data_IF_227522632803
#
_entry.id   IF_227522632803
#
_cell.length_a   1.000
_cell.length_b   1.000
_cell.length_c   1.000
_cell.angle_alpha   90.00
_cell.angle_beta   90.00
_cell.angle_gamma   90.00
#
_symmetry.space_group_name_H-M   'P 1'
#
loop_
_entity.id
_entity.type
_entity.pdbx_description
1 polymer ?
#
# COMPACT_ATOMS: atom_id res chain seq x y z
N UNK A 1 18.08 -6.89 9.13
CA UNK A 1 16.97 -6.66 8.51
C UNK A 1 15.87 -7.53 8.31
N UNK A 2 14.48 -7.48 8.88
CA UNK A 2 13.54 -8.31 8.76
C UNK A 2 12.86 -8.56 7.64
N UNK A 3 12.20 -8.80 7.08
CA UNK A 3 11.30 -9.22 5.69
C UNK A 3 10.22 -10.14 6.40
N UNK A 4 9.71 -10.13 7.48
CA UNK A 4 8.64 -9.93 8.27
C UNK A 4 7.44 -9.37 7.71
N UNK A 5 6.87 -9.28 7.47
CA UNK A 5 5.10 -8.19 7.45
C UNK A 5 4.75 -8.16 9.05
N UNK A 6 4.52 -7.36 9.43
CA UNK A 6 4.17 -6.62 10.92
C UNK A 6 3.15 -6.07 10.91
N UNK A 7 1.98 -6.15 11.64
CA UNK A 7 1.14 -4.85 12.26
C UNK A 7 1.98 -4.22 13.49
N UNK A 8 1.82 -2.80 13.15
CA UNK A 8 2.25 -1.89 14.98
C UNK A 8 0.78 -1.06 15.24
N UNK A 9 0.81 -1.05 16.21
CA UNK A 9 -0.15 -0.35 17.44
C UNK A 9 0.59 0.28 18.49
N UNK A 10 -0.34 1.78 18.27
CA UNK A 10 0.27 2.59 19.94
C UNK A 10 -0.18 2.04 20.53
N UNK A 11 -0.03 2.63 21.85
CA UNK A 11 -0.01 2.09 23.29
C UNK A 11 -1.44 2.31 23.59
N UNK A 12 -2.19 3.42 23.13
CA UNK A 12 -3.44 4.10 23.01
C UNK A 12 -3.88 5.63 21.75
N UNK A 13 -5.46 5.87 22.02
CA UNK A 13 -5.38 7.20 20.98
C UNK A 13 -4.33 8.60 21.98
N UNK A 14 -4.12 8.43 22.79
CA UNK A 14 -3.27 9.68 22.99
C UNK A 14 -1.81 9.48 22.80
N UNK A 15 -1.21 8.17 22.39
CA UNK A 15 -0.18 8.17 22.17
C UNK A 15 0.01 7.86 20.71
N UNK A 16 -0.10 9.00 19.81
CA UNK A 16 0.11 8.54 17.85
C UNK A 16 1.76 8.55 18.23
N UNK A 17 2.13 7.75 17.07
CA UNK A 17 2.99 7.51 16.74
C UNK A 17 3.11 7.74 15.06
N UNK A 18 4.42 7.97 14.13
CA UNK A 18 4.56 7.97 12.58
C UNK A 18 5.33 6.66 12.57
N UNK A 19 4.61 5.79 11.39
CA UNK A 19 5.82 5.05 11.09
C UNK A 19 5.29 5.46 8.91
N UNK A 20 6.41 5.02 8.63
CA UNK A 20 6.91 4.95 7.23
C UNK A 20 7.97 3.67 6.86
N UNK A 21 7.14 3.45 5.78
CA UNK A 21 8.37 2.23 4.92
C UNK A 21 9.47 3.03 4.32
N UNK A 22 10.38 2.27 4.22
CA UNK A 22 11.91 2.62 3.57
C UNK A 22 12.40 1.99 2.78
N UNK A 23 13.07 2.15 1.51
CA UNK A 23 13.57 1.78 0.36
C UNK A 23 14.80 2.25 0.57
N UNK A 24 15.66 1.36 0.88
CA UNK A 24 17.32 1.23 0.84
C UNK A 24 18.11 1.88 -0.93
N UNK A 25 17.39 1.22 -1.92
CA UNK A 25 17.78 1.43 -3.04
C UNK A 25 18.80 0.61 -3.82
N UNK A 26 18.79 0.80 -5.18
CA UNK A 26 19.57 -0.37 -6.10
C UNK A 26 20.87 -0.85 -4.79
N UNK A 27 21.66 -0.07 -4.58
CA UNK A 27 23.06 -0.53 -4.53
C UNK A 27 22.99 -0.86 -2.70
N UNK A 28 22.53 -0.97 -2.25
CA UNK A 28 22.09 -1.66 -0.82
C UNK A 28 22.32 -3.15 -0.48
N UNK A 29 21.98 -3.45 -1.51
CA UNK A 29 21.77 -4.87 -1.46
C UNK A 29 23.31 -6.07 -2.19
N UNK A 30 23.99 -4.82 -3.21
CA UNK A 30 24.62 -5.26 -4.37
C UNK A 30 25.77 -5.49 -3.91
N UNK A 31 26.14 -5.57 -2.16
CA UNK A 31 27.32 -6.56 -1.74
C UNK A 31 27.16 -7.76 -2.01
N UNK A 32 25.85 -8.71 -2.24
CA UNK A 32 25.51 -10.10 -2.38
C UNK A 32 25.39 -10.48 -3.75
N UNK A 33 25.50 -9.78 -5.10
CA UNK A 33 25.81 -10.21 -6.17
C UNK A 33 24.39 -10.45 -7.09
N UNK A 34 23.39 -9.38 -6.40
CA UNK A 34 22.24 -8.93 -7.35
C UNK A 34 21.79 -7.78 -7.30
N UNK A 35 21.47 -7.47 -8.39
CA UNK A 35 20.88 -5.63 -8.28
C UNK A 35 19.72 -5.72 -8.00
N UNK A 36 19.35 -5.11 -7.30
CA UNK A 36 17.84 -4.72 -6.82
C UNK A 36 17.25 -3.79 -7.35
N UNK A 37 16.48 -3.23 -8.18
CA UNK A 37 15.67 -2.39 -8.52
C UNK A 37 15.07 -1.26 -7.67
N UNK A 38 15.14 0.27 -8.15
CA UNK A 38 14.86 0.92 -7.28
C UNK A 38 16.03 2.10 -6.58
N UNK A 39 15.41 3.24 -6.47
CA UNK A 39 16.13 4.33 -5.73
C UNK A 39 15.84 4.31 -3.97
N UNK A 40 16.09 5.40 -3.76
CA UNK A 40 16.23 4.70 -1.88
C UNK A 40 14.71 6.17 -2.29
N UNK A 41 13.75 5.76 -1.26
CA UNK A 41 12.45 6.62 -1.11
C UNK A 41 11.66 5.99 0.20
N UNK A 42 10.89 6.38 0.45
CA UNK A 42 9.98 6.75 1.94
C UNK A 42 8.66 6.93 1.82
N UNK A 43 7.90 6.05 2.14
CA UNK A 43 6.51 6.29 1.94
C UNK A 43 5.49 5.77 3.01
N UNK A 44 4.61 7.28 3.65
CA UNK A 44 3.73 7.18 5.13
C UNK A 44 3.28 6.00 4.73
N UNK A 45 3.15 4.74 6.45
CA UNK A 45 2.18 4.20 6.28
C UNK A 45 0.71 4.62 6.85
N UNK A 46 -0.22 4.74 6.56
CA UNK A 46 -1.41 5.60 6.83
C UNK A 46 -2.00 4.27 7.52
N UNK A 47 -2.32 5.22 9.20
CA UNK A 47 -2.81 4.66 10.34
C UNK A 47 -4.72 4.00 9.59
N UNK A 48 -4.46 3.00 10.33
CA UNK A 48 -5.99 2.04 9.87
C UNK A 48 -7.35 2.84 10.24
N UNK A 49 -6.96 3.53 10.96
CA UNK A 49 -8.16 4.92 11.24
C UNK A 49 -8.61 5.34 10.00
N UNK A 50 -7.68 5.58 9.37
CA UNK A 50 -7.46 6.88 8.18
C UNK A 50 -7.43 5.77 6.57
N UNK A 51 -8.08 4.31 6.60
CA UNK A 51 -8.60 3.51 5.29
C UNK A 51 -9.59 3.92 4.80
N UNK A 52 -9.88 3.98 3.57
CA UNK A 52 -10.95 4.95 2.50
C UNK A 52 -11.61 3.28 2.63
N UNK A 53 -12.55 3.86 1.78
CA UNK A 53 -13.49 2.54 1.02
C UNK A 53 -13.65 2.77 -0.20
N UNK A 54 -12.78 3.96 -0.95
CA UNK A 54 -12.55 3.94 -2.30
C UNK A 54 -11.43 4.77 -2.94
N UNK A 55 -10.64 4.42 -3.81
CA UNK A 55 -9.29 4.98 -4.48
C UNK A 55 -9.32 5.48 -5.71
N UNK A 56 -8.83 6.96 -5.76
CA UNK A 56 -8.81 6.79 -7.50
C UNK A 56 -7.58 7.65 -7.70
N UNK A 57 -6.64 6.36 -8.13
CA UNK A 57 -4.63 6.54 -8.28
C UNK A 57 -4.18 6.59 -9.91
N UNK A 58 -2.86 6.96 -9.94
CA UNK A 58 -2.35 6.73 -11.30
C UNK A 58 -1.52 6.11 -11.20
N UNK A 59 -0.98 5.09 -11.85
CA UNK A 59 -0.06 4.29 -12.21
C UNK A 59 1.07 5.11 -13.10
N UNK A 60 2.09 5.65 -12.98
CA UNK A 60 2.84 6.10 -13.82
C UNK A 60 3.44 5.35 -14.73
N UNK A 61 3.49 5.84 -16.74
CA UNK A 61 3.32 4.48 -17.26
C UNK A 61 5.66 4.54 -17.77
N UNK A 62 6.14 6.05 -17.25
CA UNK A 62 7.66 5.48 -17.65
C UNK A 62 8.65 4.54 -16.86
N UNK A 63 7.94 4.03 -15.65
CA UNK A 63 8.60 2.99 -14.47
C UNK A 63 8.00 1.64 -15.72
N UNK A 64 8.81 0.60 -15.51
CA UNK A 64 8.98 -1.13 -15.88
C UNK A 64 8.15 -1.44 -15.13
N UNK A 65 7.87 -1.44 -13.77
CA UNK A 65 7.55 -2.36 -13.12
C UNK A 65 6.57 -1.55 -11.91
N UNK A 66 4.77 -1.49 -11.91
CA UNK A 66 3.90 -1.00 -11.35
C UNK A 66 3.55 -2.14 -10.62
N UNK A 67 3.19 -2.30 -9.15
CA UNK A 67 2.73 -3.10 -8.42
C UNK A 67 1.65 -2.08 -7.15
N UNK A 68 0.43 -2.89 -6.76
CA UNK A 68 -0.20 -2.00 -5.50
C UNK A 68 0.40 -2.88 -4.27
N UNK A 69 -0.02 -2.38 -3.33
CA UNK A 69 -0.28 -3.38 -1.93
C UNK A 69 -1.56 -3.00 -1.55
N UNK A 70 -2.61 -3.64 -1.27
CA UNK A 70 -4.17 -3.52 -1.20
C UNK A 70 -4.12 -3.96 0.41
N UNK A 71 -4.43 -3.69 1.88
CA UNK A 71 -4.78 -3.79 3.00
C UNK A 71 -5.71 -3.62 3.23
N UNK A 72 -7.10 -4.99 3.77
CA UNK A 72 -7.96 -4.53 3.94
C UNK A 72 -8.35 -4.99 5.45
N UNK A 73 -8.97 -4.22 6.22
CA UNK A 73 -9.38 -4.27 7.49
C UNK A 73 -10.77 -5.09 7.62
N UNK A 74 -11.02 -6.19 8.67
CA UNK A 74 -12.32 -6.99 9.12
C UNK A 74 -12.91 -5.88 9.46
N UNK A 75 -14.47 -5.99 9.31
CA UNK A 75 -15.85 -5.49 10.20
C UNK A 75 -16.65 -6.36 10.47
N UNK A 76 -17.47 -6.12 10.74
CA UNK A 76 -18.05 -7.08 11.81
C UNK A 76 -18.91 -8.06 11.09
N UNK A 77 -18.91 -7.98 9.64
CA UNK A 77 -19.64 -8.64 8.77
C UNK A 77 -18.54 -9.40 8.09
N UNK A 78 -17.09 -9.44 8.76
CA UNK A 78 -16.18 -10.05 7.89
C UNK A 78 -14.95 -9.15 6.95
N UNK A 79 -14.11 -9.90 6.21
CA UNK A 79 -13.57 -9.12 5.29
C UNK A 79 -14.33 -8.57 4.09
N UNK A 80 -14.80 -7.24 3.60
CA UNK A 80 -15.37 -6.72 2.61
C UNK A 80 -14.60 -7.23 1.40
N UNK A 81 -15.00 -7.76 0.38
CA UNK A 81 -14.19 -8.18 -1.03
C UNK A 81 -13.64 -6.03 -1.54
N UNK A 82 -12.89 -6.77 -2.22
CA UNK A 82 -12.01 -5.06 -2.82
C UNK A 82 -12.09 -5.37 -4.43
N UNK A 83 -12.45 -4.68 -4.96
CA UNK A 83 -12.63 -4.50 -6.65
C UNK A 83 -11.88 -3.39 -7.08
N UNK A 84 -10.69 -4.07 -8.17
CA UNK A 84 -10.10 -2.71 -8.61
C UNK A 84 -11.34 -3.04 -10.27
N UNK A 85 -10.84 -1.50 -10.65
CA UNK A 85 -11.94 -1.12 -11.84
C UNK A 85 -11.38 -2.07 -12.85
N UNK A 86 -9.95 -2.22 -13.18
CA UNK A 86 -9.74 -3.50 -14.47
C UNK A 86 -9.35 -4.75 -13.87
N UNK A 87 -9.26 -5.06 -12.93
CA UNK A 87 -8.67 -6.30 -12.52
C UNK A 87 -9.97 -7.26 -11.80
N UNK A 88 -11.31 -6.53 -11.33
CA UNK A 88 -12.48 -6.84 -10.76
C UNK A 88 -12.16 -7.08 -9.36
N UNK A 89 -12.81 -8.40 -8.24
CA UNK A 89 -12.34 -8.78 -7.00
C UNK A 89 -11.23 -9.06 -6.90
N UNK A 90 -10.32 -8.45 -6.14
CA UNK A 90 -8.84 -8.97 -5.82
C UNK A 90 -9.21 -10.41 -5.24
N UNK A 91 -8.05 -10.91 -4.83
CA UNK A 91 -7.94 -12.45 -4.64
C UNK A 91 -6.58 -12.67 -4.05
N UNK A 92 -6.39 -13.94 -3.58
CA UNK A 92 -4.64 -14.41 -2.85
C UNK A 92 -4.68 -13.36 -1.61
N UNK A 93 -5.48 -12.91 -0.67
CA UNK A 93 -5.84 -12.34 0.61
C UNK A 93 -4.84 -12.94 1.88
N UNK A 94 -4.22 -12.66 2.42
CA UNK A 94 -3.07 -13.44 3.58
C UNK A 94 -3.39 -12.57 4.75
N UNK A 95 -3.19 -13.42 5.75
CA UNK A 95 -3.30 -12.42 6.70
C UNK A 95 -1.97 -11.39 7.37
N UNK A 96 -2.58 -10.54 7.98
CA UNK A 96 -1.71 -9.54 8.08
C UNK A 96 -1.62 -8.92 9.51
N UNK A 97 -0.25 -9.32 10.54
CA UNK A 97 -0.12 -9.74 12.22
C UNK A 97 -1.04 -10.70 12.62
N UNK A 98 -0.59 -10.62 13.97
CA UNK A 98 -1.05 -11.61 15.26
C UNK A 98 -2.65 -11.68 15.11
N UNK A 99 -3.54 -10.54 15.01
CA UNK A 99 -4.94 -10.19 15.22
C UNK A 99 -5.97 -10.67 14.70
N UNK A 100 -5.77 -10.79 13.41
CA UNK A 100 -6.56 -11.46 12.50
C UNK A 100 -7.53 -10.19 11.84
N UNK A 101 -7.03 -8.84 12.16
CA UNK A 101 -7.86 -7.82 12.19
C UNK A 101 -7.72 -7.83 10.45
N UNK A 102 -6.41 -7.62 10.26
CA UNK A 102 -5.86 -6.99 8.91
C UNK A 102 -5.45 -8.48 7.92
N UNK A 103 -5.56 -8.26 6.38
CA UNK A 103 -5.28 -8.96 5.89
C UNK A 103 -4.54 -8.29 4.40
N UNK A 104 -3.33 -8.66 3.48
CA UNK A 104 -3.02 -7.86 2.68
C UNK A 104 -3.41 -9.11 1.20
N UNK A 105 -2.89 -8.65 0.12
CA UNK A 105 -2.77 -8.51 -1.31
C UNK A 105 -1.83 -8.17 -1.73
N UNK A 106 -0.89 -8.53 -2.96
CA UNK A 106 -0.06 -7.55 -3.97
C UNK A 106 -0.62 -7.54 -5.24
N UNK A 107 -0.70 -6.80 -5.84
CA UNK A 107 -1.33 -6.83 -7.02
C UNK A 107 -0.26 -6.58 -8.28
N UNK A 108 0.55 -6.77 -9.06
CA UNK A 108 0.71 -6.04 -10.09
C UNK A 108 0.39 -5.92 -11.63
N UNK A 109 0.53 -4.38 -11.75
CA UNK A 109 -0.53 -4.05 -12.84
C UNK A 109 0.85 -4.10 -14.26
N UNK A 110 1.75 -4.10 -14.04
CA UNK A 110 2.78 -3.99 -14.95
C UNK A 110 3.84 -4.99 -14.55
N UNK A 111 4.56 -5.80 -15.16
CA UNK A 111 5.81 -6.38 -15.41
C UNK A 111 6.19 -6.13 -16.45
N UNK A 112 7.50 -6.09 -16.38
CA UNK A 112 8.70 -5.17 -17.71
C UNK A 112 7.59 -4.64 -18.47
N UNK A 113 6.87 -3.43 -18.53
CA UNK A 113 6.43 -2.91 -18.97
C UNK A 113 5.45 -3.12 -19.92
N UNK A 114 5.05 -4.60 -19.44
CA UNK A 114 3.84 -5.26 -20.19
C UNK A 114 2.45 -5.69 -19.01
N UNK A 115 1.57 -4.89 -19.36
CA UNK A 115 0.29 -4.81 -18.17
C UNK A 115 0.00 -6.59 -18.52
N UNK A 116 -0.74 -6.76 -16.99
CA UNK A 116 -1.35 -8.23 -16.50
C UNK A 116 -2.43 -8.40 -16.73
N UNK A 117 -3.20 -9.25 -16.99
CA UNK A 117 -4.49 -9.98 -16.94
C UNK A 117 -5.17 -10.34 -16.12
N UNK A 118 -5.70 -10.05 -15.52
CA UNK A 118 -7.17 -10.39 -14.85
C UNK A 118 -8.25 -11.11 -15.22
N UNK A 119 -8.95 -12.01 -13.98
CA UNK A 119 -10.43 -12.66 -14.40
C UNK A 119 -11.48 -11.07 -15.01
N UNK A 120 -11.05 -10.09 -15.14
CA UNK A 120 -12.11 -8.85 -15.81
C UNK A 120 -11.96 -8.10 -16.78
N UNK A 121 -10.04 -8.10 -17.19
CA UNK A 121 -9.97 -7.65 -18.10
C UNK A 121 -8.20 -7.06 -17.94
N UNK A 122 -7.66 -6.54 -18.51
CA UNK A 122 -5.81 -6.11 -18.59
C UNK A 122 -5.86 -4.71 -17.59
N UNK A 123 -5.39 -4.63 -16.35
CA UNK A 123 -4.84 -3.34 -15.79
C UNK A 123 -3.68 -3.02 -16.28
N UNK A 124 -3.27 -1.78 -16.51
CA UNK A 124 -2.12 -0.71 -16.99
C UNK A 124 -2.08 0.10 -16.10
N UNK A 125 -0.96 0.98 -16.57
CA UNK A 125 -0.58 2.46 -16.02
C UNK A 125 -1.61 3.44 -17.26
N UNK A 126 -1.77 4.44 -15.51
CA UNK A 126 -2.39 5.64 -15.59
C UNK A 126 -3.56 5.48 -14.78
N UNK A 127 -4.92 6.11 -15.15
CA UNK A 127 -5.98 6.61 -14.01
C UNK A 127 -6.45 5.27 -13.76
N UNK A 128 -6.83 4.24 -12.40
CA UNK A 128 -7.29 3.19 -11.96
C UNK A 128 -7.87 3.52 -11.18
N UNK A 129 -8.93 2.89 -10.57
CA UNK A 129 -10.01 3.16 -9.28
C UNK A 129 -10.35 1.58 -8.81
N UNK A 130 -10.31 1.71 -7.57
CA UNK A 130 -10.40 0.97 -6.43
C UNK A 130 -11.33 0.47 -5.40
N UNK A 131 -12.28 -0.02 -5.07
CA UNK A 131 -13.71 0.14 -4.12
C UNK A 131 -13.89 -0.92 -3.94
N UNK A 132 -14.25 -0.93 -2.42
CA UNK A 132 -14.63 -1.71 -1.08
C UNK A 132 -16.11 -1.01 -0.56
N UNK A 133 -17.00 -2.12 0.25
CA UNK A 133 -17.92 -2.03 1.36
C UNK A 133 -17.01 -1.46 2.55
N UNK A 134 -16.34 -1.86 2.89
CA UNK A 134 -15.20 -2.28 4.05
C UNK A 134 -13.77 -1.38 3.46
N UNK A 135 -13.50 -1.00 5.12
CA UNK A 135 -12.47 0.09 4.73
C UNK A 135 -10.68 -0.86 4.68
N UNK A 136 -10.38 -0.43 3.51
CA UNK A 136 -9.03 -0.72 3.19
C UNK A 136 -7.98 0.43 2.57
N UNK A 137 -6.42 -0.31 2.78
CA UNK A 137 -5.60 0.77 2.36
C UNK A 137 -5.12 0.17 1.34
N UNK A 138 -4.49 1.16 0.21
CA UNK A 138 -3.84 0.60 -1.00
C UNK A 138 -2.76 1.71 -1.31
N UNK A 139 -2.46 1.15 -1.27
CA UNK A 139 -0.17 1.70 -1.92
C UNK A 139 0.20 1.54 -3.19
N UNK A 140 0.75 2.18 -4.06
CA UNK A 140 0.98 2.48 -5.57
C UNK A 140 2.41 2.96 -5.24
N UNK A 141 2.89 0.98 -6.12
CA UNK A 141 4.81 1.42 -5.87
C UNK A 141 4.95 1.19 -7.56
N UNK A 142 5.70 2.25 -8.64
CA UNK A 142 6.42 1.91 -9.54
C UNK A 142 8.05 2.00 -9.77
N UNK A 143 8.43 0.99 -10.36
CA UNK A 143 9.90 0.42 -10.23
C UNK A 143 10.69 0.56 -11.66
N UNK A 144 11.87 0.91 -11.50
CA UNK A 144 12.99 0.92 -13.11
C UNK A 144 14.10 0.66 -12.28
N UNK A 145 15.33 0.74 -13.35
CA UNK A 145 16.71 0.81 -12.92
C UNK A 145 17.11 1.85 -12.52
N UNK A 146 17.70 2.01 -10.77
CA UNK A 146 18.01 2.90 -9.87
C UNK A 146 16.78 3.52 -9.98
N UNK A 147 15.54 4.02 -10.16
CA UNK A 147 14.78 4.90 -9.98
C UNK A 147 13.23 4.08 -9.55
N UNK A 148 12.50 4.52 -8.50
CA UNK A 148 10.99 4.29 -7.98
C UNK A 148 10.54 5.31 -7.34
N UNK A 149 9.33 4.80 -7.42
CA UNK A 149 8.41 6.22 -6.41
C UNK A 149 7.14 5.12 -5.88
N UNK A 150 6.65 5.35 -4.59
CA UNK A 150 5.92 4.70 -3.76
C UNK A 150 4.87 6.54 -2.85
N UNK A 151 3.42 5.96 -3.43
CA UNK A 151 2.20 6.59 -2.61
C UNK A 151 1.96 5.92 -1.64
N UNK A 152 0.82 6.50 -1.12
CA UNK A 152 -0.63 6.11 -0.38
C UNK A 152 -1.74 6.35 -1.46
N UNK A 153 -2.56 5.98 -1.91
CA UNK A 153 -3.40 5.79 -2.81
C UNK A 153 -4.46 7.35 -1.87
N UNK A 154 -3.93 7.07 -0.64
CA UNK A 154 -5.38 8.64 0.34
C UNK A 154 -5.39 7.90 1.54
N UNK A 155 -5.65 8.99 2.15
CA UNK A 155 -5.82 8.70 3.66
C UNK A 155 -6.98 9.68 4.06
N UNK A 156 -8.06 9.45 5.00
CA UNK A 156 -8.73 10.22 5.83
C UNK A 156 -8.31 11.02 5.85
N UNK A 157 -9.18 11.98 6.68
CA UNK A 157 -8.75 13.32 7.67
C UNK A 157 -9.41 13.19 9.15
N UNK A 158 -9.95 11.80 9.05
CA UNK A 158 -10.71 11.88 10.72
C UNK A 158 -9.67 12.03 12.15
N UNK A 159 -10.32 12.52 12.98
CA UNK A 159 -9.33 12.81 14.28
C UNK A 159 -9.21 11.50 14.93
N UNK A 160 -7.78 10.89 15.09
CA UNK A 160 -6.86 9.84 15.08
C UNK A 160 -6.83 10.21 16.60
N UNK A 161 -6.34 11.26 17.29
CA UNK A 161 -5.83 11.34 18.83
C UNK A 161 -6.86 12.40 19.31
N UNK A 162 -7.09 12.70 20.85
CA UNK A 162 -7.84 13.17 21.29
C UNK A 162 -6.62 14.70 21.94
N UNK A 163 -5.88 14.81 21.37
CA UNK A 163 -4.56 15.55 21.82
C UNK A 163 -4.88 16.92 21.07
N UNK A 164 -4.61 17.98 21.81
CA UNK A 164 -4.99 19.43 21.05
C UNK A 164 -3.19 19.75 21.20
N UNK A 165 -2.45 20.26 19.60
CA UNK A 165 -1.21 20.68 19.61
C UNK A 165 -1.06 22.01 20.64
N UNK A 166 0.11 21.90 21.40
CA UNK A 166 0.22 23.02 22.16
C UNK A 166 0.97 24.32 21.36
N UNK A 167 0.30 25.17 20.92
CA UNK A 167 1.19 26.14 19.91
C UNK A 167 1.60 26.98 20.94
N UNK A 168 3.21 27.17 20.30
CA UNK A 168 4.29 27.80 21.43
C UNK A 168 3.58 29.16 21.37
N UNK A 169 3.77 30.02 22.14
CA UNK A 169 3.72 31.42 22.25
C UNK A 169 4.73 32.30 22.01
#
# INVERSE_FOLDING_TARGET
MTDKLVTVRSQDDAHAFYAAMYMTGEQYSSIIGGRNIGDADFVNVIPSGQFLDRYVFFADYSFRETTLTIVRKKTETGFAPVELDCAGELTEFQPLGANGDYEYTWVTLTKDRTPQSFPKGTCNNGRNEARSNGPFALYVWGMDDAASYGYAGGAGLRALNPITPQIPK
#
